data_IF_089805896429
#
_entry.id   IF_089805896429
#
_cell.length_a   1.000
_cell.length_b   1.000
_cell.length_c   1.000
_cell.angle_alpha   90.00
_cell.angle_beta   90.00
_cell.angle_gamma   90.00
#
_symmetry.space_group_name_H-M   'P 1'
#
loop_
_entity.id
_entity.type
_entity.pdbx_description
1 polymer ?
#
# COMPACT_ATOMS: atom_id res chain seq x y z
N UNK A 1 -0.46 -17.33 -34.91
CA UNK A 1 -0.76 -17.98 -33.74
C UNK A 1 -0.19 -16.97 -32.34
N UNK A 2 -0.70 -15.79 -31.73
CA UNK A 2 -0.62 -15.26 -30.91
C UNK A 2 -0.75 -15.89 -29.85
N UNK A 3 0.50 -16.04 -28.50
CA UNK A 3 0.69 -16.74 -27.51
C UNK A 3 0.13 -15.86 -26.73
N UNK A 4 -1.42 -15.74 -26.33
CA UNK A 4 -1.28 -14.66 -24.95
C UNK A 4 -0.60 -15.60 -23.56
N UNK A 5 0.05 -14.51 -23.22
CA UNK A 5 0.51 -14.63 -21.93
C UNK A 5 -0.27 -14.39 -20.69
N UNK A 6 -0.99 -15.50 -20.11
CA UNK A 6 -1.69 -15.69 -19.30
C UNK A 6 -0.76 -14.91 -18.15
N UNK A 7 -0.94 -13.98 -17.48
CA UNK A 7 -0.32 -13.36 -16.41
C UNK A 7 -0.40 -14.33 -15.33
N UNK A 8 -0.04 -15.36 -14.38
CA UNK A 8 -0.72 -16.06 -13.88
C UNK A 8 -0.21 -14.84 -12.46
N UNK A 9 -1.69 -15.40 -12.01
CA UNK A 9 -1.83 -14.78 -10.46
C UNK A 9 -0.47 -15.07 -9.33
N UNK A 10 0.29 -14.67 -8.60
CA UNK A 10 1.17 -15.53 -8.53
C UNK A 10 0.60 -16.23 -6.61
N UNK A 11 0.30 -17.35 -6.91
CA UNK A 11 -0.41 -18.25 -5.60
C UNK A 11 0.94 -18.20 -5.05
N UNK A 12 1.82 -17.54 -3.61
CA UNK A 12 2.76 -18.10 -2.94
C UNK A 12 3.11 -16.93 -2.40
N UNK A 13 3.95 -17.23 -1.30
CA UNK A 13 4.75 -16.32 -0.63
C UNK A 13 5.91 -15.58 -1.52
N UNK A 14 6.37 -16.32 -2.67
CA UNK A 14 7.67 -15.65 -3.08
C UNK A 14 7.24 -14.56 -4.09
N UNK A 15 6.51 -13.82 -4.41
CA UNK A 15 6.12 -12.64 -5.13
C UNK A 15 5.14 -11.51 -4.36
N UNK A 16 6.26 -10.86 -3.58
CA UNK A 16 6.18 -9.79 -2.92
C UNK A 16 5.98 -8.42 -3.82
N UNK A 17 4.61 -7.94 -4.04
CA UNK A 17 4.18 -6.43 -4.74
C UNK A 17 4.47 -5.69 -3.60
N UNK A 18 5.25 -4.48 -3.99
CA UNK A 18 5.67 -3.65 -2.69
C UNK A 18 5.17 -1.85 -3.87
N UNK A 19 4.24 -1.73 -3.19
CA UNK A 19 3.07 0.13 -3.33
C UNK A 19 3.42 1.10 -2.58
N UNK A 20 3.75 2.22 -3.18
CA UNK A 20 4.12 3.51 -2.79
C UNK A 20 2.97 4.40 -3.19
N UNK A 21 2.22 5.08 -2.93
CA UNK A 21 1.26 6.28 -2.89
C UNK A 21 1.56 7.10 -1.64
N UNK A 22 1.16 8.32 -2.02
CA UNK A 22 1.24 9.49 -1.23
C UNK A 22 -0.04 9.92 -0.66
N UNK A 23 -0.94 9.88 0.16
CA UNK A 23 -1.60 10.75 1.23
C UNK A 23 -1.02 12.23 1.79
N UNK A 24 -1.98 13.12 1.40
CA UNK A 24 -1.95 14.30 2.20
C UNK A 24 -2.36 14.03 3.82
N UNK A 25 -1.24 14.68 4.66
CA UNK A 25 -1.54 14.47 5.72
C UNK A 25 -2.03 16.17 6.39
N UNK A 26 -3.10 16.51 6.65
CA UNK A 26 -3.22 17.53 7.17
C UNK A 26 -2.74 18.04 8.52
N UNK A 27 -2.30 19.07 9.24
CA UNK A 27 -2.11 19.76 9.93
C UNK A 27 -3.21 21.13 10.31
N UNK A 28 -2.36 21.35 11.43
CA UNK A 28 -3.11 23.21 12.17
C UNK A 28 -2.40 23.92 10.71
N UNK A 29 -1.50 23.72 10.58
CA UNK A 29 -0.90 24.71 9.56
C UNK A 29 0.22 24.17 8.58
N UNK A 30 -0.84 23.67 7.23
CA UNK A 30 -0.35 23.04 5.93
C UNK A 30 -0.66 21.44 6.21
N UNK A 31 0.57 20.70 5.28
CA UNK A 31 0.04 19.36 4.95
C UNK A 31 1.72 18.89 5.32
N UNK A 32 1.91 17.20 5.57
CA UNK A 32 2.49 16.53 4.86
C UNK A 32 2.11 15.44 3.63
N UNK A 33 3.34 14.76 2.99
CA UNK A 33 3.25 13.57 2.16
C UNK A 33 3.74 12.56 2.98
N UNK A 34 3.04 11.87 3.16
CA UNK A 34 3.11 9.73 3.06
C UNK A 34 3.78 9.11 1.97
N UNK A 35 4.52 8.50 2.57
CA UNK A 35 4.93 7.37 1.63
C UNK A 35 4.59 6.12 2.46
N UNK A 36 4.26 4.99 1.98
CA UNK A 36 4.39 3.48 2.34
C UNK A 36 4.55 2.62 1.68
N UNK A 37 5.62 1.85 2.13
CA UNK A 37 6.06 0.34 1.14
C UNK A 37 5.40 -0.70 1.91
N UNK A 38 4.25 -1.85 1.31
CA UNK A 38 3.41 -2.71 1.87
C UNK A 38 3.34 -3.54 0.96
N UNK A 39 3.45 -4.85 1.89
CA UNK A 39 3.78 -6.11 1.32
C UNK A 39 2.70 -6.56 0.30
N UNK A 40 1.99 -6.81 -0.12
CA UNK A 40 0.26 -7.25 -1.02
C UNK A 40 -0.23 -8.58 -0.59
N UNK A 41 0.48 -9.13 0.03
CA UNK A 41 0.21 -10.45 0.45
C UNK A 41 -0.06 -11.02 2.11
N UNK A 42 0.38 -10.50 2.48
CA UNK A 42 0.46 -9.56 3.94
C UNK A 42 -0.49 -8.67 4.76
N UNK A 43 -0.41 -7.43 3.86
CA UNK A 43 -1.07 -6.56 4.16
C UNK A 43 0.03 -5.48 4.89
N UNK A 44 1.12 -5.72 5.20
CA UNK A 44 1.92 -5.24 5.90
C UNK A 44 2.54 -4.30 5.56
N UNK A 45 2.94 -3.02 6.33
CA UNK A 45 3.29 -1.64 6.14
C UNK A 45 5.01 -2.17 6.73
N UNK A 46 5.58 -2.10 5.65
CA UNK A 46 7.36 -2.48 5.45
C UNK A 46 8.02 -1.01 6.27
N UNK A 47 7.97 0.05 5.50
CA UNK A 47 8.43 1.02 5.40
C UNK A 47 7.58 2.30 5.17
N UNK A 48 7.89 3.82 5.80
CA UNK A 48 7.10 4.71 5.63
C UNK A 48 7.75 5.80 6.13
N UNK A 49 7.65 6.85 5.36
CA UNK A 49 8.27 8.37 5.52
C UNK A 49 7.37 9.21 5.42
N UNK A 50 7.12 10.59 6.08
CA UNK A 50 6.74 12.00 5.66
C UNK A 50 7.43 12.64 5.18
N UNK A 51 7.55 13.72 4.70
CA UNK A 51 7.68 14.70 4.15
C UNK A 51 7.36 16.09 3.88
N UNK A 52 7.49 17.34 4.40
CA UNK A 52 6.79 18.46 3.74
C UNK A 52 7.07 18.85 2.07
N UNK A 53 8.27 18.39 1.59
CA UNK A 53 7.92 18.53 0.07
C UNK A 53 7.80 17.13 -0.86
N UNK A 54 7.02 17.61 -2.05
CA UNK A 54 6.88 16.30 -2.99
C UNK A 54 8.55 15.63 -3.70
N UNK A 55 9.31 15.74 -3.00
CA UNK A 55 10.50 14.95 -3.94
C UNK A 55 10.74 13.69 -4.21
N UNK A 56 11.42 13.17 -4.83
CA UNK A 56 11.89 11.71 -4.88
C UNK A 56 12.66 10.71 -3.77
N UNK A 57 13.36 12.08 -3.14
CA UNK A 57 14.19 11.88 -1.78
C UNK A 57 13.45 10.47 -0.51
N UNK A 58 12.50 11.18 -0.48
CA UNK A 58 11.57 10.60 0.77
C UNK A 58 11.35 9.34 0.52
N UNK A 59 10.76 9.24 -0.71
CA UNK A 59 10.35 7.74 -1.58
C UNK A 59 11.26 6.81 -1.63
N UNK A 60 12.69 7.07 -1.88
CA UNK A 60 13.91 6.56 -2.09
C UNK A 60 14.12 5.79 -0.52
N UNK A 61 14.15 6.69 -0.09
CA UNK A 61 14.76 6.12 1.77
C UNK A 61 13.61 5.58 2.12
N UNK A 62 12.55 5.07 1.87
CA UNK A 62 11.32 3.98 2.00
C UNK A 62 11.65 3.09 1.91
N UNK A 63 12.25 3.41 0.59
CA UNK A 63 12.50 1.71 -0.57
C UNK A 63 13.57 1.10 0.13
N UNK A 64 14.73 2.07 0.37
CA UNK A 64 16.08 1.55 0.94
C UNK A 64 15.78 0.71 2.00
N UNK A 65 15.32 1.72 2.88
CA UNK A 65 14.71 0.62 4.42
C UNK A 65 13.78 -0.55 4.05
N UNK A 66 13.05 -0.15 3.78
CA UNK A 66 12.26 -1.57 3.04
C UNK A 66 13.08 -3.04 2.49
N UNK A 67 14.03 -2.56 1.36
CA UNK A 67 14.97 -3.55 1.29
C UNK A 67 15.96 -4.35 2.00
N UNK A 68 16.77 -3.30 3.02
CA UNK A 68 17.61 -3.35 3.67
C UNK A 68 16.71 -4.41 4.93
N UNK A 69 15.85 -3.86 5.14
CA UNK A 69 15.13 -4.73 6.44
C UNK A 69 14.47 -5.76 6.58
N UNK A 70 13.89 -6.20 5.19
CA UNK A 70 12.63 -6.99 4.75
C UNK A 70 12.97 -7.91 3.65
N UNK A 71 14.21 -7.31 2.60
CA UNK A 71 14.78 -8.23 1.60
C UNK A 71 14.29 -7.47 0.09
N UNK A 72 14.27 -7.94 -1.10
CA UNK A 72 13.95 -7.59 -2.39
C UNK A 72 13.11 -8.80 -2.94
N UNK A 73 12.06 -8.00 -3.10
CA UNK A 73 10.60 -8.45 -3.81
C UNK A 73 11.05 -9.47 -5.08
N UNK A 74 10.93 -10.29 -5.92
CA UNK A 74 10.93 -10.40 -7.20
C UNK A 74 10.39 -9.15 -8.41
N UNK A 75 8.65 -8.59 -7.79
CA UNK A 75 8.09 -7.34 -8.57
C UNK A 75 8.19 -6.38 -7.31
N UNK A 76 8.33 -4.94 -7.95
CA UNK A 76 7.79 -3.86 -7.18
C UNK A 76 6.95 -3.16 -8.22
N UNK A 77 5.38 -2.88 -7.59
CA UNK A 77 4.63 -2.54 -8.10
C UNK A 77 4.55 -0.97 -7.74
N UNK A 78 4.51 0.04 -8.63
CA UNK A 78 4.34 1.68 -8.55
C UNK A 78 3.51 2.16 -9.44
N UNK A 79 2.80 2.92 -8.93
CA UNK A 79 1.85 4.30 -9.39
C UNK A 79 2.79 5.06 -10.77
N UNK A 80 2.21 5.77 -11.59
CA UNK A 80 2.87 6.53 -12.53
C UNK A 80 3.10 8.23 -12.18
N UNK A 81 3.38 8.21 -10.72
CA UNK A 81 3.56 9.58 -10.02
C UNK A 81 4.89 9.56 -10.41
N UNK A 82 5.30 10.93 -11.04
CA UNK A 82 6.93 11.28 -10.92
C UNK A 82 7.82 10.85 -10.11
N UNK A 83 7.65 10.96 -8.97
CA UNK A 83 8.77 10.21 -7.86
C UNK A 83 9.22 9.10 -8.22
N UNK A 84 8.24 8.16 -8.34
CA UNK A 84 8.57 6.55 -9.12
C UNK A 84 8.95 6.23 -10.15
N UNK A 85 8.48 6.60 -10.99
CA UNK A 85 8.92 6.77 -12.79
C UNK A 85 10.18 7.58 -12.84
N UNK A 86 10.88 8.72 -12.17
CA UNK A 86 12.06 8.98 -11.98
C UNK A 86 13.36 8.18 -11.89
N UNK A 87 14.46 8.26 -12.68
CA UNK A 87 15.91 7.45 -12.39
C UNK A 87 16.05 7.31 -10.77
N UNK A 88 16.03 7.94 -10.17
CA UNK A 88 16.71 8.04 -8.39
C UNK A 88 15.74 7.04 -8.13
N UNK A 89 14.34 6.60 -7.98
CA UNK A 89 13.67 5.84 -7.72
C UNK A 89 13.99 4.23 -8.25
N UNK A 90 13.70 4.25 -9.88
CA UNK A 90 13.44 3.02 -10.51
C UNK A 90 15.04 2.26 -10.11
N UNK A 91 16.18 3.23 -10.68
CA UNK A 91 17.66 3.26 -9.90
C UNK A 91 17.94 2.25 -9.07
N UNK A 92 17.06 2.50 -7.79
CA UNK A 92 17.19 1.40 -6.80
C UNK A 92 16.80 -0.24 -7.08
N UNK A 93 15.94 -0.06 -7.70
CA UNK A 93 15.31 -1.17 -7.98
C UNK A 93 15.92 -2.31 -9.20
N UNK A 94 16.02 -1.38 -10.48
CA UNK A 94 16.97 -1.99 -10.96
C UNK A 94 18.21 -2.72 -10.55
N UNK A 95 18.78 -1.77 -9.42
CA UNK A 95 20.62 -2.55 -8.91
C UNK A 95 20.24 -3.50 -8.18
N UNK A 96 18.90 -3.37 -7.49
CA UNK A 96 18.73 -4.40 -6.92
C UNK A 96 18.04 -5.83 -7.59
N UNK A 97 17.69 -5.60 -8.82
CA UNK A 97 17.36 -6.91 -9.73
C UNK A 97 15.90 -6.94 -9.57
N UNK A 98 15.39 -6.23 -9.15
CA UNK A 98 13.75 -6.06 -9.09
C UNK A 98 13.03 -5.64 -10.49
N UNK A 99 12.48 -6.56 -11.14
CA UNK A 99 11.33 -6.09 -11.94
C UNK A 99 10.20 -5.37 -11.51
N UNK A 100 10.11 -3.81 -12.60
CA UNK A 100 9.12 -3.14 -12.24
C UNK A 100 8.10 -3.21 -12.37
N UNK A 101 6.66 -2.84 -12.21
CA UNK A 101 5.36 -3.05 -12.80
C UNK A 101 5.12 -2.12 -12.53
N UNK A 102 4.36 -1.04 -13.67
CA UNK A 102 3.69 -0.07 -13.95
C UNK A 102 2.24 -0.37 -14.30
N UNK A 103 1.42 0.45 -13.29
CA UNK A 103 0.37 0.18 -13.50
C UNK A 103 -0.44 1.14 -14.94
N UNK A 104 -0.81 -0.46 -15.76
CA UNK A 104 -1.54 -0.06 -16.80
C UNK A 104 -2.81 0.88 -16.88
N UNK A 105 -3.36 1.46 -17.83
CA UNK A 105 -4.65 2.00 -18.07
C UNK A 105 -5.87 0.75 -17.74
N UNK A 106 -6.54 0.69 -16.75
CA UNK A 106 -7.34 -0.16 -16.25
C UNK A 106 -7.27 -1.72 -15.24
N UNK A 107 -6.10 -1.55 -14.35
CA UNK A 107 -5.83 -2.15 -13.69
C UNK A 107 -6.14 -1.63 -12.13
N UNK A 108 -7.38 -0.89 -11.61
CA UNK A 108 -7.88 -0.33 -10.20
C UNK A 108 -7.77 -1.10 -9.28
N UNK A 109 -8.25 -2.75 -9.61
CA UNK A 109 -7.74 -3.86 -8.47
C UNK A 109 -6.13 -3.57 -7.86
N UNK A 110 -5.17 -3.20 -8.26
CA UNK A 110 -3.90 -3.22 -7.79
C UNK A 110 -3.58 -1.93 -6.67
N UNK A 111 -4.50 -0.91 -7.09
CA UNK A 111 -4.32 0.14 -5.93
C UNK A 111 -5.40 -0.07 -4.42
N UNK A 112 -6.16 -1.44 -4.29
CA UNK A 112 -7.09 -1.45 -3.53
C UNK A 112 -6.75 -1.68 -2.14
N UNK A 113 -5.74 -1.98 -1.91
CA UNK A 113 -5.09 -2.41 -0.71
C UNK A 113 -4.26 -1.67 0.20
N UNK A 114 -3.59 -0.52 -0.77
CA UNK A 114 -2.74 0.72 -0.33
C UNK A 114 -3.77 1.88 -0.37
N UNK A 115 -4.78 2.11 -0.89
CA UNK A 115 -6.05 3.01 -0.93
C UNK A 115 -7.04 2.81 0.64
N UNK A 116 -6.98 1.18 0.36
CA UNK A 116 -7.40 1.21 1.78
C UNK A 116 -6.91 1.35 2.88
N UNK A 117 -5.84 1.03 3.38
CA UNK A 117 -4.81 1.33 4.36
C UNK A 117 -5.04 3.10 4.49
N UNK A 118 -5.26 4.07 3.61
CA UNK A 118 -5.21 5.57 3.65
C UNK A 118 -5.99 5.79 4.22
N UNK A 119 -7.45 5.19 3.64
CA UNK A 119 -8.75 5.32 4.17
C UNK A 119 -8.45 4.81 5.94
N UNK A 120 -8.27 3.73 6.11
CA UNK A 120 -8.02 3.72 7.62
C UNK A 120 -7.32 4.62 8.38
N UNK A 121 -6.11 4.57 7.93
CA UNK A 121 -5.12 5.80 8.62
C UNK A 121 -6.11 7.49 8.87
N UNK A 122 -6.86 7.07 7.78
CA UNK A 122 -7.16 8.90 7.97
C UNK A 122 -8.43 8.69 8.62
N UNK A 123 -9.39 8.19 8.54
CA UNK A 123 -10.83 8.37 9.17
C UNK A 123 -9.94 7.47 10.97
N UNK A 124 -9.18 6.59 11.34
CA UNK A 124 -8.67 6.39 12.27
C UNK A 124 -7.97 6.98 13.03
N UNK A 125 -7.20 7.87 12.33
CA UNK A 125 -6.02 8.63 13.25
C UNK A 125 -6.04 9.97 12.38
N UNK A 126 -5.87 10.20 12.07
CA UNK A 126 -5.73 11.76 11.47
C UNK A 126 -6.73 12.72 11.23
N UNK A 127 -8.05 12.40 10.45
CA UNK A 127 -8.64 13.09 11.10
C UNK A 127 -9.33 13.34 12.83
N UNK A 128 -8.96 12.05 12.98
CA UNK A 128 -9.51 12.27 15.01
C UNK A 128 -8.72 13.17 15.79
N UNK A 129 -7.34 13.06 15.14
CA UNK A 129 -6.24 14.02 15.95
C UNK A 129 -5.72 15.57 15.69
N UNK A 130 -5.98 15.64 14.42
CA UNK A 130 -5.54 17.12 13.55
C UNK A 130 -4.33 17.66 14.54
N UNK A 131 -3.21 17.26 14.08
CA UNK A 131 -1.88 17.05 13.95
C UNK A 131 -1.63 18.67 14.17
N UNK A 132 -0.89 19.16 15.25
CA UNK A 132 -0.75 20.11 15.19
C UNK A 132 0.63 20.82 14.49
N UNK A 133 1.61 19.98 14.62
CA UNK A 133 3.03 19.37 13.46
C UNK A 133 3.61 18.39 13.11
N UNK A 134 4.90 18.68 12.47
CA UNK A 134 4.92 17.53 11.79
C UNK A 134 5.48 16.04 12.90
N UNK A 135 6.32 16.82 13.84
CA UNK A 135 6.59 15.80 15.06
C UNK A 135 5.49 15.01 15.56
N UNK A 136 4.46 15.94 15.80
CA UNK A 136 3.14 15.23 16.61
C UNK A 136 2.37 13.82 15.64
N UNK A 137 2.44 14.68 14.45
CA UNK A 137 1.90 13.50 12.69
C UNK A 137 2.69 12.27 13.32
N UNK A 138 4.28 12.64 12.71
CA UNK A 138 5.15 11.09 13.01
C UNK A 138 5.02 10.27 14.05
N UNK A 139 4.35 10.96 15.03
CA UNK A 139 4.23 10.14 16.27
C UNK A 139 3.40 9.25 16.04
N UNK A 140 1.63 9.82 15.86
CA UNK A 140 0.77 9.61 15.97
C UNK A 140 0.36 8.12 14.63
N UNK A 141 0.99 8.84 13.78
CA UNK A 141 1.32 7.75 12.41
C UNK A 141 1.60 6.64 12.83
N UNK A 142 2.87 6.71 13.11
CA UNK A 142 4.15 5.74 13.80
C UNK A 142 3.39 4.81 14.74
N UNK A 143 2.17 5.46 15.74
CA UNK A 143 1.81 4.80 16.85
C UNK A 143 0.84 3.35 15.61
N UNK A 144 0.02 4.51 14.70
CA UNK A 144 -1.04 3.86 14.49
C UNK A 144 -0.81 2.48 13.39
N UNK A 145 0.34 2.87 12.77
CA UNK A 145 0.78 2.26 11.76
C UNK A 145 1.45 0.67 12.68
N UNK A 146 2.12 0.80 13.92
CA UNK A 146 2.74 -0.36 14.77
C UNK A 146 1.34 -1.03 15.08
N UNK A 147 0.17 -0.16 15.54
CA UNK A 147 -1.12 -1.16 15.81
C UNK A 147 -1.56 -2.11 14.37
N UNK A 148 -1.40 -1.32 13.43
CA UNK A 148 -2.26 -2.07 11.71
C UNK A 148 -1.33 -3.49 12.05
N UNK A 149 -0.38 -3.06 12.03
CA UNK A 149 0.98 -4.38 12.01
C UNK A 149 1.32 -5.51 13.00
N UNK A 150 0.74 -5.06 13.80
CA UNK A 150 0.79 -5.93 14.86
C UNK A 150 -0.23 -6.44 15.92
N UNK A 151 -1.01 -5.28 16.07
CA UNK A 151 -2.10 -5.81 16.80
C UNK A 151 -3.67 -5.92 16.10
N UNK A 152 -3.94 -4.89 14.59
CA UNK A 152 -5.15 -5.20 14.07
C UNK A 152 -5.15 -6.37 13.31
N UNK A 153 -6.40 -7.02 13.71
CA UNK A 153 -7.25 -8.56 12.93
C UNK A 153 -7.13 -7.80 11.71
N UNK A 154 -6.84 -8.45 10.76
CA UNK A 154 -7.53 -8.61 9.12
C UNK A 154 -8.34 -9.81 8.67
N UNK A 155 -9.66 -9.32 8.55
CA UNK A 155 -10.57 -9.97 7.83
C UNK A 155 -10.34 -11.07 7.04
N UNK A 156 -9.57 -10.44 6.09
CA UNK A 156 -9.19 -10.96 4.75
C UNK A 156 -7.78 -11.69 4.72
N UNK A 157 -7.11 -12.11 6.18
CA UNK A 157 -6.34 -12.46 6.25
C UNK A 157 -6.56 -13.54 7.49
N UNK A 158 -8.04 -14.12 7.20
CA UNK A 158 -8.46 -14.86 8.24
C UNK A 158 -8.52 -14.46 10.12
N UNK A 159 -8.35 -12.92 9.69
CA UNK A 159 -7.81 -12.63 11.60
C UNK A 159 -6.69 -12.33 11.96
N UNK A 160 -5.56 -12.94 11.24
CA UNK A 160 -4.35 -12.56 11.63
C UNK A 160 -3.81 -11.17 11.35
N UNK A 161 -2.86 -10.68 12.04
CA UNK A 161 -2.46 -9.56 11.88
C UNK A 161 -1.42 -9.36 11.20
N UNK A 162 -1.20 -8.34 10.05
CA UNK A 162 -0.39 -8.26 8.72
C UNK A 162 1.12 -8.69 8.97
N UNK A 163 2.16 -8.39 9.94
CA UNK A 163 2.87 -8.68 10.30
C UNK A 163 3.24 -10.18 11.00
N UNK A 164 2.51 -10.72 11.49
CA UNK A 164 2.17 -12.53 11.81
C UNK A 164 2.48 -12.95 10.47
N UNK A 165 1.67 -12.68 9.76
CA UNK A 165 1.43 -13.39 8.58
C UNK A 165 2.67 -13.43 7.48
N UNK A 166 4.07 -11.97 7.62
CA UNK A 166 4.66 -11.52 6.94
C UNK A 166 5.56 -12.77 7.41
N UNK A 167 6.56 -12.42 8.41
CA UNK A 167 6.68 -13.23 9.21
C UNK A 167 6.71 -15.15 8.86
N UNK A 168 5.41 -15.29 9.21
CA UNK A 168 4.88 -17.06 8.95
C UNK A 168 5.57 -17.40 7.02
N UNK A 169 5.13 -16.05 6.06
CA UNK A 169 5.62 -16.75 5.22
C UNK A 169 6.68 -16.39 4.59
N UNK A 170 7.76 -15.68 5.41
CA UNK A 170 9.57 -15.60 5.78
C UNK A 170 9.90 -17.39 6.35
N UNK A 171 8.99 -17.90 7.05
CA UNK A 171 9.53 -19.06 8.04
C UNK A 171 9.44 -20.26 7.23
N UNK A 172 8.02 -19.95 5.83
CA UNK A 172 7.71 -21.17 5.12
C UNK A 172 8.34 -21.14 3.79
N UNK A 173 9.19 -19.86 3.75
CA UNK A 173 10.00 -20.26 2.44
C UNK A 173 11.55 -20.75 2.64
N UNK A 174 11.21 -21.41 3.94
CA UNK A 174 12.40 -22.61 4.37
C UNK A 174 11.57 -23.77 4.66
N UNK A 175 10.30 -23.80 4.13
CA UNK A 175 10.01 -24.97 4.69
C UNK A 175 8.63 -25.41 3.64
N UNK A 176 8.72 -25.55 2.24
CA UNK A 176 7.52 -26.61 1.49
C UNK A 176 5.98 -26.03 1.21
N UNK A 177 5.60 -25.30 0.31
CA UNK A 177 4.08 -24.66 0.04
C UNK A 177 3.27 -25.93 0.92
N UNK A 178 2.82 -24.98 1.62
CA UNK A 178 1.29 -25.38 2.37
C UNK A 178 0.19 -24.43 1.64
N UNK A 179 -0.67 -24.95 0.97
CA UNK A 179 -1.89 -24.55 0.42
C UNK A 179 -2.40 -23.70 0.94
N UNK A 180 -2.69 -23.09 1.10
CA UNK A 180 -4.22 -22.46 1.82
C UNK A 180 -4.75 -21.53 0.75
N UNK A 181 -5.98 -22.12 0.66
CA UNK A 181 -6.83 -22.04 -0.40
C UNK A 181 -7.46 -20.29 -0.40
N UNK A 182 -7.11 -19.49 -0.90
CA UNK A 182 -7.64 -18.15 -1.34
C UNK A 182 -9.28 -18.25 -1.46
N UNK A 183 -9.94 -18.31 -0.37
CA UNK A 183 -11.63 -18.39 -0.55
C UNK A 183 -11.62 -16.88 -1.50
N UNK A 184 -11.91 -16.73 -2.71
CA UNK A 184 -12.41 -15.42 -3.35
C UNK A 184 -13.97 -15.76 -3.30
N UNK A 185 -14.51 -15.86 -2.23
CA UNK A 185 -15.81 -16.07 -2.04
C UNK A 185 -16.43 -15.03 -1.70
N UNK A 186 -16.13 -13.53 -2.15
CA UNK A 186 -16.78 -12.08 -1.51
C UNK A 186 -16.59 -11.04 -2.93
N UNK A 187 -16.38 -11.52 -3.84
CA UNK A 187 -17.37 -11.18 -5.23
C UNK A 187 -18.90 -10.44 -5.01
N UNK A 188 -19.28 -10.88 -3.69
CA UNK A 188 -20.94 -10.64 -3.72
C UNK A 188 -20.92 -9.16 -2.69
N UNK A 189 -19.72 -8.89 -1.61
CA UNK A 189 -19.80 -8.21 -0.45
C UNK A 189 -19.59 -6.62 -1.27
N UNK A 190 -19.06 -6.63 -2.81
CA UNK A 190 -19.06 -4.89 -2.99
C UNK A 190 -20.31 -4.40 -3.73
N UNK A 191 -21.35 -5.33 -3.42
CA UNK A 191 -22.93 -4.92 -4.47
C UNK A 191 -23.33 -4.25 -3.28
N UNK A 192 -23.27 -3.94 -1.79
CA UNK A 192 -23.72 -3.31 -1.42
C UNK A 192 -23.37 -1.51 -0.63
N UNK A 193 -22.49 -1.22 -1.27
CA UNK A 193 -22.50 0.43 -1.09
C UNK A 193 -23.25 0.77 -1.98
N UNK A 194 -24.66 1.93 -1.41
CA UNK A 194 -25.21 2.73 -1.71
C UNK A 194 -24.85 3.83 -2.89
N UNK A 195 -24.98 3.61 -3.86
CA UNK A 195 -24.68 4.46 -4.76
C UNK A 195 -25.38 6.04 -4.89
N UNK A 196 -25.44 6.11 -3.66
CA UNK A 196 -25.90 7.58 -3.19
C UNK A 196 -25.47 8.79 -3.02
N UNK A 197 -24.43 9.44 -3.64
CA UNK A 197 -23.88 10.64 -3.56
C UNK A 197 -22.86 11.37 -5.21
N UNK A 198 -23.50 10.55 -6.22
CA UNK A 198 -23.00 11.40 -7.17
C UNK A 198 -24.17 12.43 -8.14
N UNK A 199 -25.72 12.38 -7.32
CA UNK A 199 -26.54 13.13 -7.82
C UNK A 199 -27.26 14.06 -7.58
N UNK A 200 -26.03 14.93 -6.63
CA UNK A 200 -26.79 16.50 -5.86
C UNK A 200 -26.06 17.79 -6.70
N UNK A 201 -24.78 17.36 -7.43
CA UNK A 201 -23.87 18.25 -8.23
C UNK A 201 -24.97 18.57 -9.56
N UNK A 202 -25.94 18.77 -9.86
CA UNK A 202 -26.52 19.19 -11.40
C UNK A 202 -27.34 20.11 -11.45
N UNK A 203 -27.71 19.96 -9.88
CA UNK A 203 -29.30 20.97 -10.22
C UNK A 203 -29.18 22.26 -9.52
N UNK A 204 -27.76 23.01 -9.48
CA UNK A 204 -27.92 24.21 -8.15
C UNK A 204 -27.39 25.45 -9.73
N UNK A 205 -27.24 25.30 -10.84
CA UNK A 205 -27.18 26.72 -11.29
C UNK A 205 -28.57 27.67 -12.16
N UNK A 206 -29.21 27.97 -11.44
CA UNK A 206 -30.25 28.98 -11.93
C UNK A 206 -30.68 30.32 -11.37
N UNK A 207 -30.35 31.33 -11.33
CA UNK A 207 -30.31 32.52 -11.54
C UNK A 207 -29.63 33.11 -9.56
#
# INVERSE_FOLDING_TARGET
MSREAHVRFCEGPEVRFLRPTHPYIPMQRGFLYLVAVMDWWSRAVLSWRLSNTMDAGFCVEALEEALARFGTPEIFNTDQGSQFTGEAFTGVLLKAGIAISMDGRGRWMDNVFIERLWRSLKHEEVYLKGYADAREARAGIGQWLTFYNELRPHQALGHAMPMAVWRAGMSDGAASAVDMPLRLDNADALSTYPQRQQQQDKDGILV
#
